data_IF_282889321290
#
_entry.id   IF_282889321290
#
_cell.length_a   1.000
_cell.length_b   1.000
_cell.length_c   1.000
_cell.angle_alpha   90.00
_cell.angle_beta   90.00
_cell.angle_gamma   90.00
#
_symmetry.space_group_name_H-M   'P 1'
#
loop_
_entity.id
_entity.type
_entity.pdbx_description
1 polymer ?
#
# COMPACT_ATOMS: atom_id res chain seq x y z
N UNK A 1 -9.18 34.47 10.71
CA UNK A 1 -7.47 33.53 10.87
C UNK A 1 -8.08 32.38 11.41
N UNK A 2 -7.90 31.58 10.32
CA UNK A 2 -7.90 30.02 9.60
C UNK A 2 -7.08 29.23 11.20
N UNK A 3 -7.34 28.70 11.96
CA UNK A 3 -6.59 27.49 12.64
C UNK A 3 -6.62 26.59 11.72
N UNK A 4 -5.21 26.72 11.59
CA UNK A 4 -5.23 25.25 10.28
C UNK A 4 -3.96 24.38 10.99
N UNK A 5 -4.41 23.39 12.12
CA UNK A 5 -4.16 22.53 12.83
C UNK A 5 -4.03 21.18 11.95
N UNK A 6 -2.48 21.30 11.64
CA UNK A 6 -2.45 19.36 11.33
C UNK A 6 -3.13 18.10 11.88
N UNK A 7 -3.58 17.38 10.85
CA UNK A 7 -4.33 16.28 11.77
C UNK A 7 -3.37 15.07 10.89
N UNK A 8 -3.25 14.98 9.88
CA UNK A 8 -2.14 13.95 8.90
C UNK A 8 -1.52 14.11 8.55
N UNK A 9 -0.06 13.54 8.22
CA UNK A 9 0.68 13.67 7.80
C UNK A 9 0.93 12.08 6.08
N UNK A 10 1.20 12.57 5.12
CA UNK A 10 1.10 11.71 4.45
C UNK A 10 2.25 11.83 3.65
N UNK A 11 3.41 10.32 3.73
CA UNK A 11 4.48 10.59 2.32
C UNK A 11 4.08 9.65 1.49
N UNK A 12 3.60 10.47 0.46
CA UNK A 12 3.63 9.08 -0.86
C UNK A 12 4.50 9.71 -2.26
N UNK A 13 4.06 9.16 -3.18
CA UNK A 13 4.34 9.30 -4.54
C UNK A 13 5.49 9.12 -4.84
N UNK A 14 6.23 8.37 -5.86
CA UNK A 14 7.62 7.79 -5.67
C UNK A 14 7.69 6.77 -5.04
N UNK A 15 8.59 6.64 -3.91
CA UNK A 15 8.87 5.82 -3.43
C UNK A 15 9.50 5.78 -1.87
N UNK A 16 9.03 6.52 -0.95
CA UNK A 16 9.40 7.34 0.27
C UNK A 16 10.13 5.73 1.33
N UNK A 17 10.27 4.80 1.21
CA UNK A 17 11.06 3.41 1.67
C UNK A 17 12.43 3.31 1.36
N UNK A 18 12.62 3.96 -0.34
CA UNK A 18 13.77 3.82 -0.53
C UNK A 18 14.74 5.45 -0.16
N UNK A 19 14.37 6.35 0.60
CA UNK A 19 14.94 7.45 0.99
C UNK A 19 15.70 6.89 2.38
N UNK A 20 17.17 7.13 2.63
CA UNK A 20 18.05 7.18 3.30
C UNK A 20 17.51 7.10 4.64
N UNK A 21 18.41 6.37 5.81
CA UNK A 21 17.98 7.11 6.73
C UNK A 21 18.21 8.29 7.34
N UNK A 22 19.27 8.92 7.28
CA UNK A 22 19.77 10.59 7.20
C UNK A 22 18.31 11.26 6.20
N UNK A 23 18.06 10.90 4.83
CA UNK A 23 16.98 11.69 4.52
C UNK A 23 16.05 11.56 5.15
N UNK A 24 15.34 10.66 5.60
CA UNK A 24 13.94 10.58 6.35
C UNK A 24 14.35 11.06 7.39
N UNK A 25 15.34 11.07 8.23
CA UNK A 25 15.51 12.22 9.61
C UNK A 25 15.33 13.61 8.94
N UNK A 26 15.98 13.90 8.28
CA UNK A 26 15.82 15.36 7.98
C UNK A 26 14.75 15.30 7.27
N UNK A 27 13.75 14.97 6.64
CA UNK A 27 12.74 15.29 6.09
C UNK A 27 11.42 15.77 7.28
N UNK A 28 11.49 14.55 8.15
CA UNK A 28 10.91 14.70 9.47
C UNK A 28 11.02 16.29 10.28
N UNK A 29 12.52 16.61 10.38
CA UNK A 29 12.74 17.57 11.05
C UNK A 29 12.51 19.10 10.37
N UNK A 30 12.05 18.54 9.01
CA UNK A 30 11.68 20.10 8.00
C UNK A 30 10.81 19.91 8.21
N UNK A 31 9.91 19.24 8.02
CA UNK A 31 8.48 19.18 8.20
C UNK A 31 7.68 19.70 10.15
N UNK A 32 8.44 19.21 10.76
CA UNK A 32 8.39 19.80 11.97
C UNK A 32 8.67 21.45 12.49
N UNK A 33 9.78 21.69 11.62
CA UNK A 33 10.05 23.32 11.76
C UNK A 33 8.94 24.24 10.69
N UNK A 34 8.87 23.69 9.24
CA UNK A 34 7.92 24.32 9.31
C UNK A 34 6.58 24.29 9.29
N UNK A 35 5.68 23.68 10.36
CA UNK A 35 4.41 23.48 10.34
C UNK A 35 3.77 23.49 12.05
N UNK A 36 5.22 23.53 12.83
CA UNK A 36 4.63 23.09 14.46
C UNK A 36 5.59 24.33 15.19
N UNK A 37 5.11 24.62 16.10
CA UNK A 37 5.48 25.97 16.71
C UNK A 37 6.86 25.05 17.60
N UNK A 38 8.19 25.64 17.88
CA UNK A 38 9.22 24.91 18.45
C UNK A 38 8.61 24.15 19.55
N UNK A 39 8.05 24.71 20.47
CA UNK A 39 7.42 23.90 21.91
C UNK A 39 6.12 22.92 21.31
N UNK A 40 6.23 22.52 20.15
CA UNK A 40 4.87 21.97 20.02
C UNK A 40 4.94 20.58 20.87
N UNK A 41 4.15 20.09 21.48
CA UNK A 41 4.22 18.85 22.20
C UNK A 41 4.22 17.93 21.73
N UNK A 42 5.27 16.69 22.33
CA UNK A 42 5.40 15.66 21.73
C UNK A 42 4.52 14.52 21.55
N UNK A 43 3.28 14.63 23.06
CA UNK A 43 2.25 13.58 22.65
C UNK A 43 1.30 14.16 21.54
N UNK A 44 0.90 15.33 21.00
CA UNK A 44 -0.07 15.96 20.07
C UNK A 44 1.11 15.39 18.77
N UNK A 45 1.62 15.43 18.39
CA UNK A 45 2.51 15.00 17.41
C UNK A 45 2.21 13.44 16.95
N UNK A 46 2.13 12.26 18.36
CA UNK A 46 1.95 11.30 18.56
C UNK A 46 0.34 10.76 18.14
N UNK A 47 -0.56 11.73 18.25
CA UNK A 47 -1.94 11.32 18.02
C UNK A 47 -2.32 11.96 16.38
N UNK A 48 -1.28 12.06 15.92
CA UNK A 48 -1.75 12.48 13.91
C UNK A 48 -1.77 10.55 13.68
N UNK A 49 -2.02 10.97 12.45
CA UNK A 49 -2.11 9.82 11.61
C UNK A 49 -1.22 10.23 10.64
N UNK A 50 0.43 9.49 10.76
CA UNK A 50 1.29 9.92 9.78
C UNK A 50 1.84 8.75 9.12
N UNK A 51 1.32 8.55 8.04
CA UNK A 51 1.26 7.71 6.71
C UNK A 51 2.62 7.44 5.93
N UNK A 52 3.05 6.30 5.61
CA UNK A 52 4.39 6.52 4.48
C UNK A 52 4.03 5.08 4.01
N UNK A 53 4.17 5.39 2.64
CA UNK A 53 4.13 4.28 1.06
C UNK A 53 5.37 3.59 1.87
N UNK A 54 5.11 1.85 1.15
CA UNK A 54 6.77 1.08 1.45
C UNK A 54 6.11 0.34 -0.10
N UNK A 55 7.33 0.31 -0.44
CA UNK A 55 7.59 -1.15 -0.79
C UNK A 55 8.01 -2.32 -0.36
N UNK A 56 7.39 -3.75 -0.32
CA UNK A 56 7.14 -4.91 0.89
C UNK A 56 8.71 -4.81 0.94
N UNK A 57 9.69 -5.31 -0.31
CA UNK A 57 10.76 -5.54 -0.47
C UNK A 57 12.02 -4.40 0.56
N UNK A 58 11.48 -3.07 0.69
CA UNK A 58 12.14 -2.27 0.99
C UNK A 58 12.09 -2.44 2.70
N UNK A 59 10.64 -3.07 3.75
CA UNK A 59 10.92 -3.02 4.58
C UNK A 59 11.28 -4.23 5.56
N UNK A 60 13.03 -3.88 5.24
CA UNK A 60 14.47 -4.46 6.02
C UNK A 60 13.93 -4.25 7.36
N UNK A 61 14.87 -5.20 8.50
CA UNK A 61 15.34 -4.77 9.81
C UNK A 61 15.68 -3.41 9.43
N UNK A 62 16.69 -2.87 8.99
CA UNK A 62 17.44 -1.97 9.10
C UNK A 62 16.42 -0.59 8.76
N UNK A 63 15.58 -0.77 8.17
CA UNK A 63 14.44 0.40 7.64
C UNK A 63 13.23 0.29 8.98
N UNK A 64 13.30 -0.90 9.64
CA UNK A 64 12.59 -1.08 10.82
C UNK A 64 13.31 -0.41 11.93
N UNK A 65 14.66 -0.15 12.07
CA UNK A 65 15.31 0.37 12.87
C UNK A 65 14.67 2.12 12.50
N UNK A 66 14.59 2.55 11.28
CA UNK A 66 14.55 3.77 10.76
C UNK A 66 13.52 4.33 11.17
N UNK A 67 12.37 3.40 11.09
CA UNK A 67 11.15 3.67 11.02
C UNK A 67 10.59 3.65 13.02
N UNK A 68 11.21 3.12 13.96
CA UNK A 68 11.31 2.95 15.24
C UNK A 68 11.89 4.72 15.35
N UNK A 69 12.34 5.48 14.93
CA UNK A 69 12.92 6.87 15.45
C UNK A 69 12.14 7.65 14.57
N UNK A 70 11.40 7.47 13.57
CA UNK A 70 10.38 8.45 13.01
C UNK A 70 9.16 8.33 13.60
N UNK A 71 8.22 9.40 13.65
CA UNK A 71 6.60 9.44 14.00
C UNK A 71 5.84 8.37 13.70
N UNK A 72 6.33 7.77 12.33
CA UNK A 72 5.37 7.17 11.07
C UNK A 72 4.26 6.10 12.36
N UNK A 73 3.35 5.79 12.16
CA UNK A 73 2.44 5.13 13.12
C UNK A 73 1.39 4.21 11.85
N UNK A 74 2.00 4.48 10.59
CA UNK A 74 0.85 4.04 9.79
C UNK A 74 1.50 3.88 8.44
N UNK A 75 1.46 2.09 7.79
CA UNK A 75 2.42 2.13 6.57
C UNK A 75 0.96 1.78 5.35
N UNK A 76 1.18 2.49 4.04
CA UNK A 76 0.49 1.95 3.08
C UNK A 76 1.70 0.95 1.95
N UNK A 77 1.23 -0.27 2.13
CA UNK A 77 1.96 -0.79 0.84
C UNK A 77 1.29 -1.62 -0.40
N UNK A 78 2.60 -1.52 -1.42
CA UNK A 78 1.92 -1.81 -2.76
C UNK A 78 1.93 -3.33 -2.92
N UNK A 79 1.21 -4.27 -2.16
CA UNK A 79 1.22 -5.71 -2.93
C UNK A 79 1.12 -6.54 -3.96
N UNK A 80 0.01 -5.63 -4.87
CA UNK A 80 -0.33 -5.54 -5.69
C UNK A 80 -1.29 -6.97 -5.90
N UNK A 81 -0.46 -7.93 -5.60
CA UNK A 81 -1.16 -9.65 -5.46
C UNK A 81 -0.34 -10.22 -4.95
N UNK A 82 -0.58 -11.50 -4.65
CA UNK A 82 0.05 -12.72 -3.90
C UNK A 82 0.46 -13.48 -4.92
N UNK A 83 0.46 -13.19 -6.40
CA UNK A 83 0.92 -13.99 -7.57
C UNK A 83 2.16 -13.75 -7.87
N UNK A 84 3.27 -14.41 -7.70
CA UNK A 84 4.63 -14.25 -8.09
C UNK A 84 4.55 -14.03 -9.45
N UNK A 85 3.89 -14.88 -10.42
CA UNK A 85 3.71 -14.35 -11.45
C UNK A 85 3.40 -13.21 -12.16
N UNK A 86 1.69 -12.77 -11.60
CA UNK A 86 1.76 -11.41 -11.88
C UNK A 86 2.18 -10.22 -11.48
N UNK A 87 3.27 -10.01 -10.42
CA UNK A 87 4.22 -9.79 -9.64
C UNK A 87 5.04 -9.51 -10.56
N UNK A 88 5.93 -10.23 -11.89
CA UNK A 88 6.42 -10.56 -12.39
C UNK A 88 6.17 -9.84 -13.47
N UNK A 89 4.41 -9.95 -14.11
CA UNK A 89 4.10 -8.79 -14.95
C UNK A 89 3.83 -7.22 -14.74
N UNK A 90 4.19 -6.97 -13.34
CA UNK A 90 4.09 -5.78 -13.23
C UNK A 90 5.28 -5.36 -13.08
N UNK A 91 6.74 -6.19 -13.34
CA UNK A 91 7.71 -5.76 -12.99
C UNK A 91 8.10 -5.80 -11.48
N UNK A 92 7.74 -6.15 -10.50
CA UNK A 92 7.65 -5.65 -9.30
C UNK A 92 8.96 -6.10 -8.61
N UNK A 93 9.26 -5.86 -7.92
CA UNK A 93 11.01 -6.24 -7.31
C UNK A 93 10.86 -7.14 -6.12
N UNK A 94 9.69 -7.26 -5.55
CA UNK A 94 9.09 -7.86 -3.95
C UNK A 94 8.31 -9.09 -5.03
N UNK A 95 8.44 -10.30 -3.87
CA UNK A 95 7.45 -11.50 -3.82
C UNK A 95 6.47 -11.82 -3.27
N UNK A 96 5.38 -12.43 -2.91
CA UNK A 96 3.98 -12.51 -2.30
C UNK A 96 4.72 -12.80 -0.80
N UNK A 97 5.95 -13.85 -0.36
CA UNK A 97 6.49 -13.89 0.77
C UNK A 97 7.09 -12.33 1.10
N UNK A 98 7.56 -11.73 0.58
CA UNK A 98 7.73 -10.43 1.03
C UNK A 98 6.69 -9.30 1.77
N UNK A 99 5.67 -9.39 1.35
CA UNK A 99 4.61 -9.04 1.38
C UNK A 99 4.06 -9.48 3.63
N UNK A 100 4.36 -10.52 3.69
CA UNK A 100 4.07 -11.30 4.70
C UNK A 100 5.23 -11.19 5.65
N UNK A 101 6.45 -11.24 5.21
CA UNK A 101 7.43 -10.57 6.28
C UNK A 101 7.59 -9.14 6.49
N UNK A 102 7.34 -8.55 5.40
CA UNK A 102 6.95 -6.80 5.84
C UNK A 102 5.48 -6.70 7.30
N UNK A 103 4.85 -6.88 6.51
CA UNK A 103 3.87 -6.78 7.42
C UNK A 103 4.02 -7.17 9.15
N UNK A 104 4.70 -8.53 9.58
CA UNK A 104 5.50 -9.41 10.54
C UNK A 104 6.61 -8.40 11.12
N UNK A 105 7.72 -7.51 10.68
CA UNK A 105 8.30 -6.85 10.77
C UNK A 105 8.03 -5.26 11.16
N UNK A 106 6.86 -4.93 10.89
CA UNK A 106 5.94 -3.48 10.94
C UNK A 106 5.27 -3.83 12.57
N UNK A 107 4.50 -4.83 12.58
CA UNK A 107 4.30 -5.20 13.96
C UNK A 107 5.18 -5.60 14.58
N UNK A 108 6.24 -6.29 14.53
CA UNK A 108 6.85 -6.00 15.60
C UNK A 108 7.62 -5.20 15.90
N UNK A 109 7.66 -3.72 15.65
CA UNK A 109 8.22 -2.71 16.23
C UNK A 109 6.83 -1.70 16.35
N UNK A 110 5.83 -2.16 16.33
CA UNK A 110 4.52 -1.25 17.23
C UNK A 110 4.24 -0.90 15.98
N UNK A 111 4.33 -1.08 14.54
CA UNK A 111 3.32 -0.36 13.45
C UNK A 111 2.46 -1.11 13.67
N UNK A 112 0.65 -0.80 13.79
CA UNK A 112 -0.35 -2.14 13.90
C UNK A 112 -1.20 -1.41 12.58
N UNK A 113 -1.13 0.14 12.10
CA UNK A 113 -2.43 0.54 11.14
C UNK A 113 -1.35 0.21 9.42
N UNK A 114 -1.49 -0.93 9.37
CA UNK A 114 -1.52 -1.48 7.51
C UNK A 114 -2.22 -1.34 7.05
N UNK A 115 -2.13 -0.71 5.55
CA UNK A 115 -2.59 -0.81 4.45
C UNK A 115 -2.57 -1.39 3.57
N UNK A 116 -2.89 -2.34 2.41
CA UNK A 116 -2.38 -2.72 1.45
C UNK A 116 -2.91 -2.53 0.19
N UNK A 117 -1.97 -2.62 -0.99
CA UNK A 117 -2.88 -2.04 -2.18
C UNK A 117 -3.16 -3.50 -3.24
N UNK A 118 -4.39 -3.80 -3.31
CA UNK A 118 -4.37 -4.75 -4.49
C UNK A 118 -4.57 -4.79 -5.73
N UNK A 119 -4.41 -5.01 -7.00
CA UNK A 119 -4.75 -5.01 -8.19
C UNK A 119 -5.53 -6.20 -8.52
N UNK A 120 -6.71 -5.80 -9.38
CA UNK A 120 -7.22 -7.29 -9.83
C UNK A 120 -7.53 -6.64 -11.47
N UNK A 121 -8.08 -7.84 -12.23
CA UNK A 121 -8.06 -7.97 -13.58
C UNK A 121 -7.60 -7.96 -14.46
N UNK A 122 -6.18 -8.50 -14.47
CA UNK A 122 -4.94 -8.68 -14.74
C UNK A 122 -5.15 -9.60 -15.81
N UNK A 123 -4.20 -9.85 -17.34
CA UNK A 123 -5.08 -10.09 -18.29
C UNK A 123 -4.95 -12.20 -18.00
N UNK A 124 -5.74 -12.70 -18.33
CA UNK A 124 -6.14 -14.36 -18.15
C UNK A 124 -6.58 -14.64 -16.71
N UNK A 125 -6.54 -13.53 -15.84
CA UNK A 125 -6.94 -13.80 -14.60
C UNK A 125 -8.32 -14.08 -14.21
N UNK A 126 -8.72 -15.02 -13.59
CA UNK A 126 -9.58 -15.49 -13.26
C UNK A 126 -10.34 -15.34 -11.81
N UNK A 127 -11.85 -15.58 -11.55
CA UNK A 127 -12.05 -15.47 -10.14
C UNK A 127 -11.66 -15.78 -9.04
N UNK A 128 -11.20 -17.02 -9.31
CA UNK A 128 -10.70 -17.81 -8.48
C UNK A 128 -9.24 -17.53 -7.98
N UNK A 129 -8.79 -17.08 -9.55
CA UNK A 129 -7.71 -16.48 -8.22
C UNK A 129 -7.43 -15.04 -7.77
N UNK A 130 -8.58 -14.06 -8.49
CA UNK A 130 -8.29 -13.27 -7.48
C UNK A 130 -9.41 -13.32 -5.94
N UNK A 131 -9.78 -14.97 -6.26
CA UNK A 131 -10.37 -15.12 -4.70
C UNK A 131 -9.44 -15.05 -3.67
N UNK A 132 -8.64 -15.57 -4.03
CA UNK A 132 -7.03 -16.28 -3.58
C UNK A 132 -6.06 -14.85 -3.15
N UNK A 133 -6.44 -14.27 -3.92
CA UNK A 133 -5.80 -12.98 -3.53
C UNK A 133 -6.64 -12.03 -1.99
N UNK A 134 -7.72 -12.35 -2.39
CA UNK A 134 -8.91 -11.61 -1.49
C UNK A 134 -8.33 -12.24 0.13
N UNK A 135 -8.23 -13.71 -0.09
CA UNK A 135 -8.53 -14.44 0.97
C UNK A 135 -7.26 -14.37 1.60
N UNK A 136 -5.72 -14.39 1.05
CA UNK A 136 -4.90 -14.14 1.79
C UNK A 136 -4.38 -12.72 2.11
N UNK A 137 -4.89 -11.42 1.79
CA UNK A 137 -5.27 -10.59 2.25
C UNK A 137 -5.62 -10.38 3.57
N UNK A 138 -7.22 -11.07 3.53
CA UNK A 138 -8.62 -11.20 4.95
C UNK A 138 -7.52 -12.30 6.07
N UNK A 139 -6.39 -12.96 5.39
CA UNK A 139 -5.38 -13.93 6.16
C UNK A 139 -4.70 -13.28 7.21
N UNK A 140 -3.97 -12.28 6.61
CA UNK A 140 -2.71 -10.86 6.83
C UNK A 140 -3.44 -10.48 8.13
N UNK A 141 -4.65 -9.80 8.49
CA UNK A 141 -5.59 -9.54 9.45
C UNK A 141 -4.59 -7.90 9.08
N UNK A 142 -4.60 -7.05 7.63
CA UNK A 142 -4.53 -5.45 7.61
C UNK A 142 -5.91 -4.86 7.94
N UNK A 143 -5.72 -3.48 8.57
CA UNK A 143 -6.50 -3.04 8.94
C UNK A 143 -7.43 -2.16 7.74
N UNK A 144 -6.85 -1.90 6.83
CA UNK A 144 -7.42 -1.53 5.49
C UNK A 144 -6.79 -2.10 3.84
N UNK A 145 -7.53 -1.83 3.21
CA UNK A 145 -7.12 -2.74 1.78
C UNK A 145 -7.84 -1.73 1.05
N UNK A 146 -6.52 -1.17 0.09
CA UNK A 146 -7.32 -0.15 -1.35
C UNK A 146 -7.12 -1.58 -2.59
N UNK A 147 -8.30 -1.43 -3.58
CA UNK A 147 -8.17 -2.47 -4.54
C UNK A 147 -8.43 -1.59 -5.60
N UNK A 148 -7.96 -1.95 -6.69
CA UNK A 148 -7.70 -1.06 -8.05
C UNK A 148 -8.10 -2.29 -9.32
N UNK A 149 -9.12 -1.87 -9.71
CA UNK A 149 -8.74 -2.61 -11.05
C UNK A 149 -7.42 -1.89 -12.67
N UNK A 150 -6.85 -3.08 -12.99
CA UNK A 150 -5.55 -3.02 -13.54
C UNK A 150 -6.11 -1.67 -14.74
N UNK A 151 -5.39 -0.06 -14.83
CA UNK A 151 -5.95 0.29 -15.94
C UNK A 151 -4.99 0.08 -17.27
N UNK A 152 -5.19 0.81 -18.22
CA UNK A 152 -4.69 0.68 -19.57
C UNK A 152 -4.14 1.78 -19.96
N UNK A 153 -3.38 2.48 -19.80
CA UNK A 153 -2.44 3.93 -19.60
C UNK A 153 -2.10 4.34 -21.01
N UNK A 154 -2.52 5.05 -21.84
CA UNK A 154 -1.49 5.33 -23.09
C UNK A 154 -0.19 5.76 -22.69
N UNK A 155 0.48 5.69 -23.22
CA UNK A 155 1.81 5.56 -23.43
C UNK A 155 2.93 4.64 -22.38
N UNK A 156 2.55 3.92 -21.83
CA UNK A 156 2.54 2.51 -21.30
C UNK A 156 2.76 1.58 -21.82
N UNK A 157 3.77 0.54 -21.36
CA UNK A 157 4.50 -0.44 -21.74
C UNK A 157 3.44 -1.56 -22.36
N UNK A 158 2.16 -1.72 -21.11
CA UNK A 158 1.13 -2.25 -21.15
C UNK A 158 0.00 -1.88 -21.95
N UNK A 159 0.45 -0.88 -22.17
CA UNK A 159 -1.21 -0.20 -23.10
C UNK A 159 -0.80 -0.80 -24.57
N UNK A 160 0.89 -0.54 -24.65
CA UNK A 160 1.42 -1.03 -26.16
C UNK A 160 1.42 -2.43 -26.63
N UNK A 161 1.42 -3.70 -25.18
CA UNK A 161 1.27 -4.40 -25.36
C UNK A 161 -0.40 -4.98 -25.32
N UNK A 162 -1.11 -4.30 -24.99
CA UNK A 162 -2.64 -4.67 -25.45
C UNK A 162 -2.87 -4.28 -27.05
N UNK A 163 -2.34 -3.20 -27.47
CA UNK A 163 -2.16 -2.77 -28.91
C UNK A 163 -2.06 -3.35 -29.72
N UNK A 164 -1.00 -4.27 -29.70
CA UNK A 164 0.07 -5.14 -30.48
C UNK A 164 -0.79 -6.55 -30.33
N UNK A 165 -1.76 -6.78 -29.57
CA UNK A 165 -2.45 -7.88 -29.30
C UNK A 165 -1.63 -9.32 -28.61
N UNK A 166 -0.65 -8.65 -27.98
CA UNK A 166 -0.19 -9.56 -27.03
C UNK A 166 -0.50 -9.71 -25.00
N UNK A 167 -1.63 -8.56 -25.46
CA UNK A 167 -2.35 -9.50 -24.32
C UNK A 167 -3.72 -8.87 -24.54
N UNK A 168 -4.97 -9.62 -23.89
CA UNK A 168 -6.06 -9.33 -23.94
C UNK A 168 -6.54 -8.26 -22.18
N UNK A 169 -7.61 -7.51 -22.44
CA UNK A 169 -8.27 -6.98 -21.26
C UNK A 169 -9.58 -8.13 -20.79
N UNK A 170 -9.42 -7.98 -19.37
CA UNK A 170 -10.67 -8.94 -19.12
C UNK A 170 -11.63 -8.51 -19.42
N UNK A 171 -12.70 -9.12 -19.66
CA UNK A 171 -13.81 -8.64 -20.27
C UNK A 171 -14.99 -7.71 -19.04
N UNK A 172 -15.36 -6.85 -19.14
CA UNK A 172 -16.04 -5.74 -18.01
C UNK A 172 -17.30 -6.80 -17.45
N UNK A 173 -17.84 -7.72 -17.67
CA UNK A 173 -18.73 -8.69 -16.96
C UNK A 173 -18.02 -9.78 -15.95
N UNK A 174 -16.86 -10.03 -16.48
CA UNK A 174 -15.48 -10.58 -15.22
C UNK A 174 -15.10 -9.50 -14.93
N UNK A 175 -14.84 -7.93 -14.86
CA UNK A 175 -14.50 -7.20 -13.91
C UNK A 175 -15.59 -6.74 -12.40
N UNK A 176 -16.62 -6.52 -13.65
CA UNK A 176 -17.97 -6.70 -12.61
C UNK A 176 -17.94 -7.43 -11.39
N UNK A 177 -17.69 -8.69 -11.83
CA UNK A 177 -17.77 -9.80 -10.82
C UNK A 177 -16.44 -10.07 -9.84
N UNK A 178 -15.38 -9.40 -10.33
CA UNK A 178 -14.56 -9.29 -9.55
C UNK A 178 -14.76 -8.21 -8.52
N UNK A 179 -15.00 -7.54 -8.68
CA UNK A 179 -15.68 -6.10 -7.95
C UNK A 179 -16.59 -6.33 -6.68
N UNK A 180 -17.85 -7.40 -7.41
CA UNK A 180 -18.41 -7.87 -6.62
C UNK A 180 -18.24 -9.14 -5.42
N UNK A 181 -17.11 -9.58 -5.99
CA UNK A 181 -16.49 -10.62 -5.22
C UNK A 181 -16.00 -10.21 -4.11
N UNK A 182 -15.26 -8.82 -4.43
CA UNK A 182 -14.20 -8.29 -3.20
C UNK A 182 -15.37 -7.67 -2.00
N UNK A 183 -16.01 -7.25 -2.90
CA UNK A 183 -17.20 -6.41 -1.38
C UNK A 183 -17.88 -7.40 -0.84
N UNK A 184 -18.15 -8.37 -1.75
CA UNK A 184 -18.61 -9.79 -0.34
C UNK A 184 -18.20 -10.55 0.38
N UNK A 185 -17.09 -10.74 -0.36
CA UNK A 185 -15.77 -11.20 0.92
C UNK A 185 -15.29 -10.44 2.02
N UNK A 186 -14.96 -9.19 1.49
CA UNK A 186 -14.25 -8.26 2.66
C UNK A 186 -15.10 -7.86 3.61
N UNK A 187 -16.80 -7.71 2.91
CA UNK A 187 -17.77 -7.08 4.31
C UNK A 187 -17.54 -8.46 5.04
N UNK A 188 -17.95 -9.51 4.82
CA UNK A 188 -18.17 -10.92 5.26
C UNK A 188 -16.76 -11.14 6.16
N UNK A 189 -15.69 -10.74 6.26
CA UNK A 189 -14.79 -10.77 7.19
C UNK A 189 -14.68 -9.63 8.17
N UNK A 190 -15.20 -8.47 7.68
CA UNK A 190 -15.56 -7.44 8.66
C UNK A 190 -15.31 -6.62 8.34
N UNK A 191 -14.27 -6.04 7.61
CA UNK A 191 -14.46 -4.69 6.38
C UNK A 191 -15.22 -4.06 6.14
N UNK A 192 -15.24 -2.94 6.42
CA UNK A 192 -16.01 -1.66 5.95
C UNK A 192 -15.86 -1.10 4.70
N UNK A 193 -16.90 -1.13 3.55
CA UNK A 193 -16.96 -0.99 2.31
C UNK A 193 -17.40 0.56 2.22
N UNK A 194 -16.25 1.83 1.78
CA UNK A 194 -17.10 2.99 1.92
C UNK A 194 -16.31 3.63 0.65
N UNK A 195 -16.19 3.25 -0.12
CA UNK A 195 -15.89 3.88 -1.37
C UNK A 195 -16.35 3.12 -2.91
#
# INVERSE_FOLDING_TARGET
>A
DYDYSLRTIYLGGGTPSQLTHDQLIRLFEGIKEAYFPVDYPEEEFSKMEITMECNPDDVSEEFCKTLQQLPVNRVSMGAQTFSDHRLGFLHRRHKAADVKAAIKRLRGIGIHNISIDLMFGFPGETLKDWEKDIDEAIHLGVEHISAYSLMYEEGTTLYRMLEQGKIEEINEETSRQMYELLITQLTSAGYEHYE
#
